data_IF_371811197812
#
_entry.id   IF_371811197812
#
_cell.length_a   1.000
_cell.length_b   1.000
_cell.length_c   1.000
_cell.angle_alpha   90.00
_cell.angle_beta   90.00
_cell.angle_gamma   90.00
#
_symmetry.space_group_name_H-M   'P 1'
#
loop_
_entity.id
_entity.type
_entity.pdbx_description
1 polymer ?
#
# COMPACT_ATOMS: atom_id res chain seq x y z
N UNK A 1 -15.52 21.55 -13.38
CA UNK A 1 -14.10 21.13 -14.33
C UNK A 1 -13.99 20.20 -13.95
N UNK A 2 -13.36 19.17 -14.67
CA UNK A 2 -12.90 17.59 -13.87
C UNK A 2 -10.97 17.27 -14.14
N UNK A 3 -10.74 17.45 -12.76
CA UNK A 3 -9.00 17.43 -12.61
C UNK A 3 -8.55 16.03 -12.71
N UNK A 4 -7.73 15.57 -13.57
CA UNK A 4 -6.76 14.60 -13.09
C UNK A 4 -5.58 14.76 -12.46
N UNK A 5 -4.85 13.79 -11.25
CA UNK A 5 -4.05 14.17 -10.33
C UNK A 5 -3.07 13.19 -9.96
N UNK A 6 -1.98 12.92 -10.31
CA UNK A 6 -0.86 11.50 -9.97
C UNK A 6 -0.65 11.13 -11.30
N UNK A 7 -0.48 9.68 -11.62
CA UNK A 7 0.17 8.94 -12.60
C UNK A 7 -0.59 9.24 -13.82
N UNK A 8 0.56 9.48 -14.89
CA UNK A 8 -0.39 10.24 -16.19
C UNK A 8 -0.12 9.04 -16.78
N UNK A 9 -0.29 7.44 -17.15
CA UNK A 9 0.19 6.50 -17.78
C UNK A 9 -0.42 5.20 -17.05
N UNK A 10 -0.33 3.86 -17.77
CA UNK A 10 -0.61 2.87 -17.65
C UNK A 10 -2.29 2.50 -17.06
N UNK A 11 -2.41 1.49 -16.70
CA UNK A 11 -4.06 0.87 -16.10
C UNK A 11 -4.86 1.75 -15.56
N UNK A 12 -4.50 2.34 -14.15
CA UNK A 12 -5.05 2.90 -13.55
C UNK A 12 -5.40 4.49 -13.99
N UNK A 13 -4.26 4.98 -15.32
CA UNK A 13 -4.86 6.15 -15.78
C UNK A 13 -5.60 6.21 -16.92
N UNK A 14 -5.82 4.98 -17.69
CA UNK A 14 -6.56 4.54 -18.63
C UNK A 14 -8.15 4.28 -18.28
N UNK A 15 -8.19 3.38 -16.61
CA UNK A 15 -9.67 3.46 -15.86
C UNK A 15 -9.95 5.16 -15.57
N UNK A 16 -9.26 6.16 -14.73
CA UNK A 16 -9.36 7.43 -14.92
C UNK A 16 -10.04 8.25 -16.18
N UNK A 17 -9.46 7.99 -17.23
CA UNK A 17 -9.73 8.70 -18.59
C UNK A 17 -11.06 7.90 -18.79
N UNK A 18 -11.12 6.71 -18.14
CA UNK A 18 -13.04 6.25 -18.43
C UNK A 18 -13.53 6.77 -17.88
N UNK A 19 -13.56 7.02 -16.65
CA UNK A 19 -14.73 7.49 -15.51
C UNK A 19 -14.72 8.88 -16.04
N UNK A 20 -13.69 9.58 -16.69
CA UNK A 20 -13.85 11.30 -17.04
C UNK A 20 -14.79 10.92 -18.01
N UNK A 21 -14.44 10.20 -19.32
CA UNK A 21 -15.45 9.97 -20.35
C UNK A 21 -17.32 9.95 -20.11
N UNK A 22 -16.91 8.95 -18.89
CA UNK A 22 -18.54 8.86 -18.24
C UNK A 22 -18.97 9.96 -17.93
N UNK A 23 -18.65 10.30 -16.86
CA UNK A 23 -18.90 11.91 -16.51
C UNK A 23 -19.16 12.79 -17.18
N UNK A 24 -18.60 13.26 -18.35
CA UNK A 24 -18.96 14.24 -19.59
C UNK A 24 -20.13 13.80 -20.05
N UNK A 25 -20.49 12.67 -20.44
CA UNK A 25 -21.21 12.33 -21.22
C UNK A 25 -22.62 12.55 -20.43
N UNK A 26 -22.64 12.24 -19.17
CA UNK A 26 -23.68 12.02 -18.18
C UNK A 26 -24.06 14.05 -18.16
N UNK A 27 -22.66 14.52 -18.24
CA UNK A 27 -22.80 16.11 -17.18
C UNK A 27 -22.01 16.73 -18.41
N UNK A 28 -22.31 17.25 -19.89
CA UNK A 28 -21.44 17.72 -21.11
C UNK A 28 -20.76 19.25 -20.61
N UNK A 29 -21.71 19.78 -19.84
CA UNK A 29 -21.51 21.53 -18.97
C UNK A 29 -20.73 21.00 -18.09
N UNK A 30 -20.27 20.23 -17.43
CA UNK A 30 -19.28 20.35 -16.25
C UNK A 30 -18.56 20.71 -16.35
N UNK A 31 -17.87 21.65 -17.75
CA UNK A 31 -16.80 22.23 -17.85
C UNK A 31 -17.04 23.70 -17.86
N UNK A 32 -18.71 23.95 -17.94
CA UNK A 32 -18.58 25.18 -18.19
C UNK A 32 -19.16 25.83 -16.68
N UNK A 33 -19.76 24.87 -16.03
CA UNK A 33 -19.75 25.57 -14.40
C UNK A 33 -18.54 25.75 -13.70
N UNK A 34 -18.40 27.08 -13.11
CA UNK A 34 -17.37 27.10 -12.34
C UNK A 34 -17.37 26.72 -10.82
N UNK A 35 -18.33 26.63 -10.39
CA UNK A 35 -18.39 26.32 -9.01
C UNK A 35 -18.69 24.49 -8.95
N UNK A 36 -19.10 23.87 -10.28
CA UNK A 36 -18.95 22.75 -10.17
C UNK A 36 -17.19 22.04 -10.18
N UNK A 37 -17.01 20.84 -9.55
CA UNK A 37 -15.53 20.45 -9.17
C UNK A 37 -15.49 18.89 -9.33
N UNK A 38 -14.60 17.86 -9.60
CA UNK A 38 -14.62 16.98 -10.24
C UNK A 38 -13.36 16.62 -10.15
N UNK A 39 -12.54 15.61 -9.55
CA UNK A 39 -11.24 15.35 -9.24
C UNK A 39 -10.44 13.70 -9.09
N UNK A 40 -10.15 13.68 -9.94
CA UNK A 40 -9.48 12.21 -9.85
C UNK A 40 -8.06 11.62 -9.38
N UNK A 41 -7.74 11.35 -8.39
CA UNK A 41 -6.48 10.89 -8.29
C UNK A 41 -6.55 9.52 -8.62
N UNK A 42 -5.42 9.75 -9.26
CA UNK A 42 -4.62 7.89 -10.09
C UNK A 42 -3.34 7.99 -9.42
N UNK A 43 -3.07 6.26 -9.07
CA UNK A 43 -2.30 5.93 -7.96
C UNK A 43 -2.37 6.33 -6.79
N UNK A 44 -3.05 6.73 -5.78
CA UNK A 44 -3.05 7.51 -4.77
C UNK A 44 -2.11 6.46 -3.62
N UNK A 45 -1.13 7.30 -3.17
CA UNK A 45 0.05 6.23 -1.85
C UNK A 45 -0.20 7.06 -0.84
N UNK A 46 -0.84 6.27 0.42
CA UNK A 46 -1.04 6.10 1.48
C UNK A 46 -0.21 5.95 2.52
N UNK A 47 1.06 6.51 2.08
CA UNK A 47 2.61 6.41 2.72
C UNK A 47 2.26 6.27 4.37
N UNK A 48 2.88 4.94 5.03
CA UNK A 48 3.02 4.74 6.48
C UNK A 48 2.02 4.33 7.17
N UNK A 49 0.90 3.92 5.94
CA UNK A 49 -0.61 2.94 6.28
C UNK A 49 -0.23 1.60 5.79
N UNK A 50 -0.72 0.50 6.26
CA UNK A 50 -0.77 -1.12 5.84
C UNK A 50 -1.16 -0.91 4.46
N UNK A 51 -1.93 -0.51 3.89
CA UNK A 51 -2.76 -0.16 2.62
C UNK A 51 -2.25 0.87 1.94
N UNK A 52 -0.96 1.24 1.13
CA UNK A 52 -0.93 2.24 0.70
C UNK A 52 -1.12 2.61 -0.69
N UNK A 53 -1.77 1.69 -1.40
CA UNK A 53 -2.03 1.69 -2.95
C UNK A 53 -3.49 2.18 -2.81
N UNK A 54 -4.34 3.05 -3.89
CA UNK A 54 -5.30 3.38 -3.86
C UNK A 54 -5.55 3.67 -5.39
N UNK A 55 -5.93 2.21 -5.92
CA UNK A 55 -5.81 2.98 -7.82
C UNK A 55 -6.83 4.47 -8.24
N UNK A 56 -7.59 4.29 -8.00
CA UNK A 56 -8.76 5.79 -8.00
C UNK A 56 -9.13 6.05 -6.93
N UNK A 57 -9.25 7.92 -6.53
CA UNK A 57 -9.83 8.34 -5.36
C UNK A 57 -10.75 9.63 -6.52
N UNK A 58 -11.37 9.34 -6.42
CA UNK A 58 -12.70 10.11 -7.11
C UNK A 58 -13.47 10.78 -6.29
N UNK A 59 -13.23 12.62 -6.09
CA UNK A 59 -13.95 13.53 -5.38
C UNK A 59 -14.87 14.21 -5.97
N UNK A 60 -16.05 14.41 -6.57
CA UNK A 60 -16.84 15.22 -6.84
C UNK A 60 -17.78 16.27 -6.12
N UNK A 61 -18.09 17.63 -6.28
CA UNK A 61 -19.02 18.54 -5.59
C UNK A 61 -19.26 19.30 -7.00
N UNK A 62 -20.73 20.25 -6.34
CA UNK A 62 -21.63 20.28 -7.16
C UNK A 62 -22.04 22.03 -6.39
N UNK A 63 -22.07 22.81 -6.82
CA UNK A 63 -22.65 24.21 -6.89
C UNK A 63 -24.02 24.40 -6.61
N UNK A 64 -24.70 23.16 -7.76
CA UNK A 64 -26.44 22.73 -7.53
C UNK A 64 -26.42 21.11 -7.47
N UNK A 65 -27.51 20.39 -6.62
CA UNK A 65 -27.52 18.88 -6.92
C UNK A 65 -27.08 18.67 -8.54
N UNK A 66 -26.79 17.63 -8.70
CA UNK A 66 -26.84 17.38 -9.95
C UNK A 66 -27.99 16.50 -10.58
N UNK A 67 -28.85 16.00 -10.95
CA UNK A 67 -30.17 14.82 -11.43
C UNK A 67 -29.19 14.08 -12.34
N UNK A 68 -29.70 12.47 -12.05
CA UNK A 68 -29.47 11.71 -13.05
C UNK A 68 -30.71 10.63 -12.92
N UNK A 69 -30.69 9.56 -14.29
CA UNK A 69 -31.67 9.08 -14.42
C UNK A 69 -31.62 8.00 -13.57
N UNK A 70 -32.88 7.38 -13.10
CA UNK A 70 -32.81 6.37 -11.80
C UNK A 70 -33.25 5.06 -12.85
N UNK A 71 -32.52 4.07 -12.72
CA UNK A 71 -32.70 2.85 -12.94
C UNK A 71 -32.94 1.16 -12.01
N UNK A 72 -32.29 1.70 -11.06
CA UNK A 72 -32.39 0.85 -9.76
C UNK A 72 -33.30 1.10 -8.82
N UNK A 73 -33.75 0.13 -7.90
CA UNK A 73 -34.23 0.09 -6.24
C UNK A 73 -32.82 0.58 -5.65
N UNK A 74 -33.40 1.86 -4.78
CA UNK A 74 -32.53 2.15 -3.80
C UNK A 74 -32.93 1.55 -2.15
N UNK A 75 -31.67 0.98 -1.11
CA UNK A 75 -31.47 0.42 -0.28
C UNK A 75 -31.58 1.29 0.87
N UNK A 76 -32.42 2.11 1.30
CA UNK A 76 -32.38 3.39 2.84
C UNK A 76 -31.88 2.18 3.42
N UNK A 77 -31.39 2.77 4.56
CA UNK A 77 -30.45 2.22 6.05
C UNK A 77 -32.52 2.08 6.75
N UNK A 78 -33.47 2.53 6.86
CA UNK A 78 -34.31 2.50 7.43
C UNK A 78 -35.82 2.28 5.85
N UNK A 79 -36.60 1.09 6.07
CA UNK A 79 -37.43 0.84 5.28
C UNK A 79 -37.53 -0.09 4.59
N UNK A 80 -38.30 -0.33 3.30
CA UNK A 80 -37.75 -1.11 2.49
C UNK A 80 -37.68 -0.51 1.23
N UNK A 81 -36.78 -1.13 0.42
CA UNK A 81 -36.00 -0.80 -1.00
C UNK A 81 -37.57 -0.19 -1.83
N UNK A 82 -36.96 0.90 -2.37
CA UNK A 82 -38.27 1.80 -3.23
C UNK A 82 -36.65 1.95 -4.03
N UNK A 83 -38.46 2.71 -5.67
CA UNK A 83 -37.88 2.94 -6.70
C UNK A 83 -37.78 4.82 -6.47
N UNK A 84 -36.37 5.47 -6.12
CA UNK A 84 -36.57 6.88 -6.61
C UNK A 84 -37.67 7.75 -7.47
N UNK A 85 -38.58 8.61 -7.29
CA UNK A 85 -38.95 9.63 -8.32
C UNK A 85 -38.20 10.64 -8.68
N UNK A 86 -37.28 10.70 -8.02
CA UNK A 86 -36.19 11.22 -8.66
C UNK A 86 -35.02 11.57 -7.69
N UNK A 87 -33.84 11.33 -8.10
CA UNK A 87 -32.38 11.16 -7.79
C UNK A 87 -31.50 12.52 -8.01
N UNK A 88 -30.64 13.10 -7.42
CA UNK A 88 -29.71 13.42 -7.27
C UNK A 88 -28.19 13.70 -6.36
N UNK A 89 -27.41 13.77 -7.04
CA UNK A 89 -26.26 14.13 -6.13
C UNK A 89 -25.89 15.32 -5.66
N UNK A 90 -25.45 15.90 -4.87
CA UNK A 90 -24.66 16.78 -3.80
C UNK A 90 -23.00 17.20 -4.33
N UNK A 91 -22.27 15.84 -3.56
CA UNK A 91 -21.53 15.89 -3.37
C UNK A 91 -21.48 13.78 -3.51
N UNK A 92 -19.77 13.91 -3.87
CA UNK A 92 -19.13 12.15 -3.80
C UNK A 92 -17.72 12.19 -3.52
N UNK A 93 -17.71 10.46 -3.03
CA UNK A 93 -15.63 10.32 -2.73
C UNK A 93 -16.43 9.10 -2.81
N UNK A 94 -15.15 8.53 -3.65
CA UNK A 94 -15.48 7.63 -4.66
C UNK A 94 -13.96 6.67 -4.19
N UNK A 95 -13.86 5.17 -3.27
CA UNK A 95 -12.69 5.15 -3.71
C UNK A 95 -12.65 3.16 -5.11
N UNK A 96 -12.16 3.10 -5.65
CA UNK A 96 -12.29 2.07 -7.09
C UNK A 96 -11.12 1.39 -7.25
N UNK A 97 -10.96 0.56 -6.80
CA UNK A 97 -9.71 -0.60 -7.01
C UNK A 97 -10.29 -1.64 -8.82
N UNK A 98 -9.12 -1.05 -9.72
CA UNK A 98 -9.06 -1.03 -11.09
C UNK A 98 -8.83 -2.77 -11.45
N UNK A 99 -9.63 -3.24 -12.16
CA UNK A 99 -9.37 -4.82 -12.47
C UNK A 99 -9.07 -5.22 -13.69
N UNK A 100 -8.56 -5.39 -14.86
CA UNK A 100 -8.31 -5.69 -16.30
C UNK A 100 -8.53 -7.51 -16.44
N UNK A 101 -8.85 -8.47 -15.17
CA UNK A 101 -9.51 -9.50 -15.41
C UNK A 101 -10.54 -9.72 -16.32
N UNK A 102 -10.63 -10.38 -17.25
CA UNK A 102 -11.94 -11.15 -17.96
C UNK A 102 -12.77 -11.77 -17.28
N UNK A 103 -13.56 -12.51 -18.09
CA UNK A 103 -14.67 -13.50 -17.23
C UNK A 103 -14.49 -14.81 -16.75
N UNK A 104 -12.78 -15.26 -17.63
CA UNK A 104 -12.21 -16.52 -16.79
C UNK A 104 -11.68 -16.04 -15.73
N UNK A 105 -10.74 -14.88 -15.74
CA UNK A 105 -9.69 -14.58 -13.95
C UNK A 105 -10.66 -14.20 -13.29
N UNK A 106 -12.04 -13.85 -13.42
CA UNK A 106 -12.69 -13.36 -12.05
C UNK A 106 -13.93 -14.47 -11.96
N UNK A 107 -14.02 -14.36 -10.52
CA UNK A 107 -15.22 -15.52 -9.70
C UNK A 107 -16.08 -14.88 -8.83
N UNK A 108 -17.27 -14.57 -9.03
CA UNK A 108 -18.30 -13.93 -7.71
C UNK A 108 -18.75 -15.12 -7.33
N UNK A 109 -18.41 -15.26 -5.91
CA UNK A 109 -19.70 -15.78 -4.63
C UNK A 109 -20.79 -14.75 -4.20
N UNK A 110 -22.02 -14.97 -4.42
CA UNK A 110 -22.98 -14.04 -4.34
C UNK A 110 -22.39 -12.48 -5.03
N UNK A 111 -21.94 -11.76 -4.28
CA UNK A 111 -21.65 -9.97 -4.53
C UNK A 111 -20.24 -9.69 -4.30
N UNK A 112 -19.68 -11.17 -3.83
CA UNK A 112 -18.31 -10.89 -3.27
C UNK A 112 -17.50 -11.37 -4.48
N UNK A 113 -16.67 -10.46 -5.02
CA UNK A 113 -15.75 -10.57 -6.17
C UNK A 113 -14.01 -10.91 -5.85
N UNK A 114 -13.99 -11.56 -6.32
CA UNK A 114 -12.37 -12.39 -6.51
C UNK A 114 -11.71 -12.47 -7.80
N UNK A 115 -10.42 -12.29 -7.48
CA UNK A 115 -9.51 -12.32 -9.40
C UNK A 115 -8.47 -13.78 -9.02
N UNK A 116 -8.34 -13.72 -10.01
CA UNK A 116 -6.88 -15.08 -10.03
C UNK A 116 -5.76 -14.54 -10.49
N UNK A 117 -4.57 -14.50 -9.66
CA UNK A 117 -3.41 -14.34 -9.44
C UNK A 117 -2.23 -15.60 -9.85
N UNK A 118 -1.69 -15.68 -10.51
CA UNK A 118 -0.59 -16.60 -10.40
C UNK A 118 -0.77 -17.87 -8.88
N UNK A 119 -0.76 -16.98 -7.97
CA UNK A 119 -0.47 -17.76 -6.70
C UNK A 119 -1.71 -17.84 -5.79
N UNK A 120 -2.83 -18.28 -6.58
CA UNK A 120 -4.17 -17.94 -6.16
C UNK A 120 -5.31 -16.84 -6.28
N UNK A 121 -6.90 -17.29 -6.28
CA UNK A 121 -7.84 -16.48 -5.94
C UNK A 121 -7.64 -15.53 -4.52
N UNK A 122 -7.89 -13.63 -5.00
CA UNK A 122 -7.44 -12.73 -4.06
C UNK A 122 -9.13 -11.93 -4.21
N UNK A 123 -9.29 -11.97 -2.67
CA UNK A 123 -10.85 -11.17 -2.75
C UNK A 123 -10.48 -10.04 -2.92
N UNK A 124 -11.25 -9.25 -4.23
CA UNK A 124 -11.38 -7.59 -4.32
C UNK A 124 -11.99 -7.25 -4.09
N UNK A 125 -13.09 -7.68 -3.50
CA UNK A 125 -14.53 -7.02 -2.50
C UNK A 125 -14.14 -6.12 -1.21
N UNK A 126 -12.99 -7.14 -0.53
CA UNK A 126 -12.50 -7.05 0.52
C UNK A 126 -11.56 -5.71 0.62
N UNK A 127 -10.52 -6.00 0.04
CA UNK A 127 -9.71 -5.37 -0.26
C UNK A 127 -9.93 -3.84 -0.57
N UNK A 128 -11.04 -3.38 -1.59
CA UNK A 128 -11.57 -2.12 -1.95
C UNK A 128 -12.14 -1.37 -0.64
N UNK A 129 -12.95 -2.60 0.47
CA UNK A 129 -13.34 -2.22 1.63
C UNK A 129 -11.99 -1.81 2.53
N UNK A 130 -11.41 -2.51 2.81
CA UNK A 130 -10.42 -1.96 3.43
C UNK A 130 -9.38 -0.94 3.35
N UNK A 131 -8.97 -0.53 2.42
CA UNK A 131 -8.67 0.64 1.48
C UNK A 131 -9.36 1.96 1.65
N UNK A 132 -11.17 2.15 1.96
CA UNK A 132 -11.90 2.69 2.50
C UNK A 132 -11.34 3.26 3.72
N UNK A 133 -11.19 2.01 4.47
CA UNK A 133 -10.84 2.58 5.86
C UNK A 133 -9.10 3.01 6.37
N UNK A 134 -8.63 2.82 5.37
CA UNK A 134 -7.38 3.23 5.64
C UNK A 134 -7.09 4.85 5.25
N UNK A 135 -7.67 5.03 3.77
CA UNK A 135 -7.85 6.52 3.19
C UNK A 135 -9.16 7.25 4.00
N UNK A 136 -9.82 7.02 4.70
CA UNK A 136 -10.93 7.67 5.84
C UNK A 136 -9.84 8.16 6.87
N UNK A 137 -8.68 7.22 7.49
CA UNK A 137 -8.23 7.35 8.20
C UNK A 137 -6.97 8.56 7.96
N UNK A 138 -6.23 8.34 6.81
CA UNK A 138 -5.43 8.97 6.10
C UNK A 138 -5.98 10.79 5.97
N UNK A 139 -7.30 10.94 5.76
CA UNK A 139 -7.93 11.76 5.29
C UNK A 139 -7.83 12.49 6.63
N UNK A 140 -8.80 11.59 7.53
CA UNK A 140 -8.60 12.23 9.21
C UNK A 140 -7.72 12.92 9.97
N UNK A 141 -6.28 12.19 9.66
CA UNK A 141 -4.93 12.67 10.27
C UNK A 141 -4.47 13.92 9.35
N UNK A 142 -5.15 14.09 8.05
CA UNK A 142 -4.75 15.58 6.92
C UNK A 142 -5.62 16.39 7.19
N UNK A 143 -6.60 16.50 7.91
CA UNK A 143 -7.02 18.13 8.00
C UNK A 143 -8.89 17.98 7.76
N UNK A 144 -9.15 16.27 7.19
CA UNK A 144 -10.07 16.30 6.47
C UNK A 144 -11.05 15.38 7.09
N UNK A 145 -11.45 15.46 8.62
CA UNK A 145 -13.03 14.50 9.28
C UNK A 145 -13.88 13.85 8.43
N UNK A 146 -14.47 13.04 8.88
CA UNK A 146 -16.19 12.91 8.85
C UNK A 146 -16.77 12.85 7.83
N UNK A 147 -15.54 12.21 6.69
CA UNK A 147 -15.75 11.84 5.01
C UNK A 147 -16.74 10.76 4.70
N UNK A 148 -18.02 10.82 4.29
CA UNK A 148 -18.34 9.49 3.75
C UNK A 148 -17.90 8.92 2.28
N UNK A 149 -17.02 7.61 2.32
CA UNK A 149 -16.64 7.10 1.70
C UNK A 149 -17.51 5.91 1.12
N UNK A 150 -17.48 5.59 0.02
CA UNK A 150 -17.95 4.78 -0.73
C UNK A 150 -16.37 3.64 -1.97
N UNK A 151 -16.37 2.66 -1.61
CA UNK A 151 -15.80 1.50 -2.10
C UNK A 151 -16.58 0.86 -3.50
N UNK A 152 -15.80 0.67 -4.91
CA UNK A 152 -16.52 0.26 -5.62
C UNK A 152 -15.19 -0.73 -5.99
N UNK A 153 -15.77 -1.89 -6.78
CA UNK A 153 -14.33 -2.09 -7.38
C UNK A 153 -15.13 -2.44 -9.54
N UNK A 154 -13.79 -1.62 -10.10
CA UNK A 154 -14.04 -1.59 -11.84
C UNK A 154 -13.43 -3.11 -12.17
N UNK A 155 -13.79 -3.55 -13.41
CA UNK A 155 -13.90 -4.64 -13.95
C UNK A 155 -13.60 -4.29 -15.52
N UNK A 156 -12.46 -3.59 -15.92
CA UNK A 156 -12.43 -3.38 -17.44
C UNK A 156 -11.97 -4.56 -18.42
N UNK A 157 -12.31 -5.29 -17.89
CA UNK A 157 -12.49 -6.85 -18.70
C UNK A 157 -14.00 -7.36 -18.53
N UNK A 158 -14.68 -6.88 -17.76
CA UNK A 158 -15.91 -7.57 -17.60
C UNK A 158 -17.28 -6.31 -18.48
N UNK A 159 -18.16 -7.07 -18.71
CA UNK A 159 -19.27 -5.90 -19.37
C UNK A 159 -20.66 -6.01 -18.19
N UNK A 160 -21.76 -5.38 -17.96
CA UNK A 160 -22.31 -5.02 -16.79
C UNK A 160 -23.07 -6.33 -17.13
N UNK A 161 -23.46 -6.83 -18.19
CA UNK A 161 -23.93 -8.34 -18.38
C UNK A 161 -23.11 -9.38 -17.84
N UNK A 162 -21.71 -9.41 -17.69
CA UNK A 162 -21.22 -10.57 -17.10
C UNK A 162 -21.03 -10.70 -15.21
N UNK A 163 -21.71 -9.35 -14.75
CA UNK A 163 -21.71 -9.28 -13.30
C UNK A 163 -23.16 -9.99 -12.81
N UNK A 164 -22.97 -10.21 -11.44
CA UNK A 164 -23.70 -11.16 -10.93
C UNK A 164 -25.04 -9.97 -10.48
N UNK A 165 -26.63 -10.86 -10.04
CA UNK A 165 -27.51 -9.95 -10.32
C UNK A 165 -27.35 -8.88 -8.81
N UNK A 166 -27.72 -7.45 -8.97
CA UNK A 166 -27.58 -6.20 -7.62
C UNK A 166 -28.61 -6.76 -6.98
N UNK A 167 -28.09 -5.90 -5.48
CA UNK A 167 -27.23 -5.03 -5.38
C UNK A 167 -25.53 -5.38 -5.14
N UNK A 168 -25.10 -4.91 -5.42
CA UNK A 168 -23.36 -4.82 -5.18
C UNK A 168 -22.49 -3.78 -6.12
N UNK A 169 -21.33 -3.90 -5.14
CA UNK A 169 -20.56 -2.22 -5.83
C UNK A 169 -19.96 -2.60 -7.15
N UNK A 170 -19.39 -3.61 -7.56
CA UNK A 170 -18.88 -3.49 -8.89
C UNK A 170 -19.94 -2.98 -9.97
N UNK A 171 -18.64 -2.60 -10.76
CA UNK A 171 -19.53 -2.18 -12.34
C UNK A 171 -18.53 -2.70 -13.44
N UNK A 172 -18.66 -2.80 -14.77
CA UNK A 172 -17.93 -3.02 -15.95
C UNK A 172 -17.56 -1.75 -16.86
N UNK A 173 -17.30 -2.47 -17.86
CA UNK A 173 -16.72 -1.26 -18.94
C UNK A 173 -17.35 -0.46 -20.00
N UNK A 174 -18.77 -0.75 -19.56
CA UNK A 174 -20.07 -0.05 -20.52
C UNK A 174 -20.80 0.45 -19.50
N UNK A 175 -20.66 0.46 -18.35
CA UNK A 175 -21.37 0.84 -17.43
C UNK A 175 -21.12 2.28 -17.34
N UNK A 176 -22.70 3.11 -17.46
CA UNK A 176 -22.55 4.47 -17.84
C UNK A 176 -22.79 5.24 -16.13
N UNK A 177 -22.20 6.64 -16.28
CA UNK A 177 -21.87 7.18 -14.73
C UNK A 177 -23.13 7.27 -14.25
N UNK A 178 -24.44 7.55 -14.81
CA UNK A 178 -25.72 7.52 -14.25
C UNK A 178 -25.67 6.07 -13.44
N UNK A 179 -25.30 4.59 -14.38
CA UNK A 179 -25.03 3.47 -13.67
C UNK A 179 -24.14 3.49 -12.48
N UNK A 180 -23.09 4.00 -12.27
CA UNK A 180 -22.24 3.98 -11.26
C UNK A 180 -23.53 5.06 -10.31
N UNK A 181 -24.15 6.10 -10.56
CA UNK A 181 -24.66 6.93 -9.56
C UNK A 181 -25.96 6.00 -8.84
N UNK A 182 -26.48 5.02 -9.71
CA UNK A 182 -27.24 4.17 -9.13
C UNK A 182 -27.11 2.63 -8.43
N UNK A 183 -26.00 2.46 -8.31
CA UNK A 183 -25.27 1.48 -7.73
C UNK A 183 -24.86 2.05 -6.16
N UNK A 184 -24.76 3.36 -6.32
CA UNK A 184 -24.46 4.38 -4.94
C UNK A 184 -25.57 4.23 -4.40
N UNK A 185 -26.89 4.37 -4.66
CA UNK A 185 -28.37 4.47 -4.39
C UNK A 185 -28.76 3.04 -3.63
N UNK A 186 -28.31 2.20 -3.88
CA UNK A 186 -27.63 0.53 -3.90
C UNK A 186 -26.98 0.54 -2.62
N UNK A 187 -25.74 0.89 -2.57
CA UNK A 187 -24.84 0.69 -1.66
C UNK A 187 -24.74 1.43 -0.35
N UNK A 188 -25.12 2.64 -0.62
CA UNK A 188 -24.52 4.27 -0.01
C UNK A 188 -25.56 4.14 1.43
N UNK A 189 -26.61 3.34 1.45
CA UNK A 189 -28.02 3.64 2.21
C UNK A 189 -28.62 4.95 2.22
N UNK A 190 -29.52 5.50 1.06
CA UNK A 190 -29.45 6.53 1.31
C UNK A 190 -30.65 6.98 1.97
N UNK A 191 -30.61 8.63 2.50
CA UNK A 191 -32.10 8.81 2.98
C UNK A 191 -33.15 8.93 1.99
N UNK A 192 -33.96 8.81 2.58
CA UNK A 192 -35.20 8.71 1.93
C UNK A 192 -36.26 10.00 2.14
N UNK A 193 -36.49 11.00 1.16
CA UNK A 193 -37.56 11.92 1.41
C UNK A 193 -38.40 11.86 0.33
N UNK A 194 -39.90 11.41 0.51
CA UNK A 194 -41.06 11.47 -0.14
C UNK A 194 -40.17 10.90 -1.59
N UNK A 195 -39.43 9.51 -1.74
CA UNK A 195 -38.94 9.36 -3.15
C UNK A 195 -38.25 9.77 -3.55
N UNK A 196 -37.83 11.16 -3.30
CA UNK A 196 -36.70 12.14 -3.55
C UNK A 196 -35.58 11.66 -2.43
N UNK A 197 -34.70 11.49 -3.54
CA UNK A 197 -33.56 11.17 -2.89
C UNK A 197 -31.96 12.33 -3.55
N UNK A 198 -31.52 12.68 -2.69
CA UNK A 198 -30.13 13.32 -3.00
C UNK A 198 -28.96 13.21 -2.35
N UNK A 199 -27.86 12.04 -3.11
CA UNK A 199 -26.82 11.70 -2.36
C UNK A 199 -25.98 12.68 -2.22
N UNK A 200 -25.15 12.25 -0.89
CA UNK A 200 -24.89 13.40 -0.11
C UNK A 200 -23.78 12.68 0.64
N UNK A 201 -22.36 12.57 1.05
CA UNK A 201 -21.02 12.06 1.16
C UNK A 201 -20.62 13.08 2.08
N UNK A 202 -20.85 14.31 3.07
CA UNK A 202 -20.05 14.93 3.62
C UNK A 202 -20.53 16.36 3.86
N UNK A 203 -20.78 17.20 4.53
CA UNK A 203 -20.66 18.35 4.22
C UNK A 203 -20.08 19.05 3.23
N UNK A 204 -20.25 20.41 2.83
CA UNK A 204 -20.09 20.93 1.70
C UNK A 204 -18.43 22.01 2.33
N UNK A 205 -18.13 22.36 3.23
CA UNK A 205 -17.05 22.96 3.97
C UNK A 205 -15.84 21.32 4.27
N UNK A 206 -16.61 19.98 4.56
CA UNK A 206 -15.86 18.89 4.54
C UNK A 206 -15.02 19.09 2.80
N UNK A 207 -15.91 18.95 1.90
CA UNK A 207 -15.07 19.07 0.49
C UNK A 207 -14.73 19.82 0.04
N UNK A 208 -15.21 21.40 0.39
CA UNK A 208 -14.05 22.48 0.41
C UNK A 208 -12.82 22.48 0.63
N UNK A 209 -12.34 21.70 2.22
CA UNK A 209 -11.04 21.59 2.71
C UNK A 209 -10.69 20.61 1.44
N UNK A 210 -11.49 19.50 0.98
CA UNK A 210 -10.59 18.31 -0.01
C UNK A 210 -9.87 19.20 -1.65
N UNK A 211 -10.77 20.11 -1.96
CA UNK A 211 -10.17 21.20 -2.94
C UNK A 211 -9.35 22.25 -2.87
N UNK A 212 -9.20 22.52 -1.77
CA UNK A 212 -8.16 23.60 -1.37
C UNK A 212 -7.02 23.12 -1.31
N UNK A 213 -6.31 24.33 -1.99
CA UNK A 213 -4.60 24.24 -2.43
C UNK A 213 -3.77 23.99 -1.01
N UNK A 214 -4.30 24.19 0.11
CA UNK A 214 -4.02 24.40 1.21
C UNK A 214 -3.87 22.85 2.18
N UNK A 215 -4.50 21.99 1.28
CA UNK A 215 -5.17 20.61 1.93
C UNK A 215 -3.93 20.03 1.17
N UNK A 216 -2.65 19.62 1.69
CA UNK A 216 -1.17 18.74 1.46
C UNK A 216 -1.73 17.36 0.97
N UNK A 217 -2.61 17.32 1.66
CA UNK A 217 -3.60 15.77 1.04
C UNK A 217 -3.31 15.09 -0.13
N UNK A 218 -3.14 15.47 -1.39
CA UNK A 218 -3.42 15.47 -2.48
C UNK A 218 -2.67 16.23 -3.52
N UNK A 219 -1.66 16.88 -2.98
CA UNK A 219 -0.26 17.33 -3.83
C UNK A 219 0.54 15.99 -3.76
N UNK A 220 0.94 15.52 -5.42
CA UNK A 220 1.88 14.95 -5.27
C UNK A 220 3.22 14.99 -4.48
N UNK A 221 3.84 14.83 -3.50
CA UNK A 221 4.80 14.98 -2.36
C UNK A 221 5.74 15.61 -3.55
N UNK A 222 5.74 16.41 -3.29
CA UNK A 222 6.95 17.62 -4.28
C UNK A 222 8.07 17.35 -3.45
N UNK A 223 9.41 16.83 -3.67
CA UNK A 223 10.73 16.95 -2.71
C UNK A 223 10.66 17.95 -2.33
N UNK A 224 10.56 18.33 -0.98
CA UNK A 224 11.13 19.72 -0.41
C UNK A 224 12.85 19.80 -1.02
N UNK A 225 13.33 20.79 -0.65
CA UNK A 225 14.71 21.14 -0.84
C UNK A 225 15.43 20.52 -0.51
N UNK A 226 15.26 19.88 0.67
CA UNK A 226 16.00 18.78 1.46
C UNK A 226 15.69 17.29 0.89
N UNK A 227 14.25 17.08 1.06
CA UNK A 227 13.91 15.76 -0.44
C UNK A 227 14.94 15.92 -1.44
N UNK A 228 15.02 16.56 -2.16
CA UNK A 228 15.78 16.69 -3.50
C UNK A 228 17.14 16.83 -3.09
N UNK A 229 17.82 17.09 -2.48
CA UNK A 229 19.21 17.14 -1.84
C UNK A 229 19.25 15.67 -1.38
N UNK A 230 18.33 15.35 -0.43
CA UNK A 230 18.58 13.46 -0.10
C UNK A 230 18.67 12.74 -1.38
N UNK A 231 17.83 12.66 -2.02
CA UNK A 231 17.42 12.31 -3.27
C UNK A 231 18.63 12.20 -4.71
N UNK A 232 18.52 13.45 -4.90
CA UNK A 232 19.96 13.59 -5.61
C UNK A 232 21.08 12.94 -4.62
N UNK A 233 21.38 12.74 -3.54
CA UNK A 233 22.83 12.23 -2.74
C UNK A 233 22.46 10.47 -3.31
N UNK A 234 21.07 9.96 -3.19
CA UNK A 234 20.97 8.72 -3.19
C UNK A 234 21.90 8.01 -4.74
N UNK A 235 21.20 9.10 -5.76
CA UNK A 235 21.17 8.33 -7.10
C UNK A 235 22.32 8.98 -7.97
N UNK A 236 23.02 10.68 -7.09
CA UNK A 236 24.11 11.03 -7.87
C UNK A 236 25.35 9.86 -7.71
N UNK A 237 25.57 9.22 -6.51
CA UNK A 237 26.68 8.64 -5.90
C UNK A 237 26.87 7.54 -6.96
N UNK A 238 28.53 7.78 -7.40
CA UNK A 238 28.99 6.58 -8.08
C UNK A 238 29.26 5.69 -7.21
N UNK A 239 29.01 4.93 -6.87
CA UNK A 239 29.02 3.44 -5.95
C UNK A 239 29.85 2.88 -6.90
N UNK A 240 31.10 2.27 -6.28
CA UNK A 240 31.85 0.77 -7.12
C UNK A 240 30.94 -0.41 -7.43
N UNK A 241 30.91 -0.55 -8.53
CA UNK A 241 30.08 -1.80 -9.16
C UNK A 241 30.80 -2.86 -8.34
N UNK A 242 31.73 -3.01 -7.99
CA UNK A 242 32.34 -4.09 -7.24
C UNK A 242 31.83 -3.90 -5.45
N UNK A 243 31.45 -2.81 -4.71
CA UNK A 243 30.37 -2.93 -3.62
C UNK A 243 29.32 -3.82 -4.11
N UNK A 244 28.61 -3.24 -5.19
CA UNK A 244 27.28 -4.00 -5.85
C UNK A 244 27.59 -5.68 -5.82
N UNK A 245 28.26 -5.82 -6.78
CA UNK A 245 28.70 -7.25 -7.13
C UNK A 245 28.88 -8.02 -5.31
N UNK A 246 29.67 -7.74 -4.72
CA UNK A 246 29.95 -7.98 -3.07
C UNK A 246 28.58 -8.31 -2.38
N UNK A 247 26.86 -7.21 -2.47
CA UNK A 247 26.13 -7.56 -1.93
C UNK A 247 25.68 -8.77 -2.04
N UNK A 248 25.51 -9.47 -2.86
CA UNK A 248 25.04 -10.64 -2.79
C UNK A 248 26.24 -11.92 -2.52
N UNK A 249 27.28 -11.57 -2.56
CA UNK A 249 28.92 -12.68 -2.47
C UNK A 249 29.42 -12.77 -1.02
N UNK A 250 28.98 -11.35 -0.33
CA UNK A 250 29.94 -11.58 1.68
C UNK A 250 28.98 -10.22 2.35
N UNK A 251 29.61 -10.66 3.16
CA UNK A 251 29.23 -9.68 4.06
C UNK A 251 30.55 -8.56 4.05
N UNK A 252 29.77 -7.27 4.09
CA UNK A 252 30.20 -5.87 4.03
C UNK A 252 30.28 -5.47 4.91
N UNK A 253 31.03 -4.36 5.77
CA UNK A 253 30.98 -3.83 7.11
C UNK A 253 31.65 -2.06 6.11
N UNK A 254 30.79 -1.41 6.59
CA UNK A 254 30.68 -0.10 6.59
C UNK A 254 31.08 0.85 8.16
N UNK A 255 32.52 1.07 7.48
CA UNK A 255 32.86 1.82 9.35
C UNK A 255 33.32 3.39 8.68
N UNK A 256 32.85 4.11 9.32
CA UNK A 256 32.77 5.81 9.22
C UNK A 256 32.98 6.65 10.73
N UNK A 257 33.21 7.85 11.19
CA UNK A 257 32.75 8.48 11.87
C UNK A 257 31.43 8.88 12.23
N UNK A 258 30.75 9.24 13.17
CA UNK A 258 29.39 9.86 13.20
C UNK A 258 29.36 11.23 12.06
N UNK A 259 28.20 10.83 11.17
CA UNK A 259 27.72 11.90 10.10
C UNK A 259 28.51 11.63 8.80
N UNK A 260 29.35 11.07 8.63
CA UNK A 260 30.01 10.66 7.47
C UNK A 260 28.83 10.39 6.32
N UNK A 261 27.47 10.13 6.32
CA UNK A 261 26.30 9.70 5.94
C UNK A 261 26.36 8.49 5.45
N UNK A 262 26.56 7.35 6.92
CA UNK A 262 26.92 5.76 6.54
C UNK A 262 24.95 5.26 5.83
N UNK A 263 24.28 6.02 6.60
CA UNK A 263 23.00 5.94 6.41
C UNK A 263 22.68 5.78 4.91
N UNK A 264 23.32 7.25 4.19
CA UNK A 264 22.95 7.39 2.93
C UNK A 264 23.10 6.29 2.43
N UNK A 265 24.81 5.78 2.60
CA UNK A 265 25.32 4.92 1.88
C UNK A 265 24.85 3.76 1.53
N UNK A 266 23.73 3.22 2.86
CA UNK A 266 23.24 2.12 2.72
C UNK A 266 21.98 2.22 1.58
N UNK A 267 21.41 2.64 2.10
CA UNK A 267 20.19 3.52 0.57
C UNK A 267 20.36 3.80 -0.56
N UNK A 268 21.47 4.17 -0.65
CA UNK A 268 22.48 3.96 -1.98
C UNK A 268 22.55 2.59 -2.76
N UNK A 269 23.41 1.83 -2.19
CA UNK A 269 23.65 0.61 -2.14
C UNK A 269 21.96 -0.18 -2.40
N UNK A 270 20.98 -0.19 -2.01
CA UNK A 270 20.05 -0.40 -1.65
C UNK A 270 19.09 0.02 -3.01
N UNK A 271 19.35 1.28 -3.14
CA UNK A 271 18.52 1.74 -4.55
C UNK A 271 19.19 1.36 -5.59
N UNK A 272 20.45 1.15 -5.58
CA UNK A 272 21.04 0.97 -6.57
C UNK A 272 20.80 -0.81 -7.22
N UNK A 273 20.64 -1.66 -6.17
CA UNK A 273 20.28 -2.96 -6.33
C UNK A 273 19.08 -3.12 -6.87
N UNK A 274 18.25 -2.33 -6.47
CA UNK A 274 17.01 -2.74 -6.99
C UNK A 274 16.72 -1.73 -8.46
N UNK A 275 17.54 -0.77 -8.68
CA UNK A 275 17.40 -0.15 -10.39
C UNK A 275 18.31 -1.10 -10.65
N UNK A 276 19.13 -1.57 -10.56
CA UNK A 276 19.75 -2.30 -11.70
C UNK A 276 19.43 -3.80 -11.59
N UNK A 277 19.41 -4.62 -10.41
CA UNK A 277 18.86 -5.59 -10.65
C UNK A 277 17.51 -5.95 -10.34
N UNK A 278 16.55 -5.67 -10.03
CA UNK A 278 15.44 -5.74 -9.36
C UNK A 278 15.25 -6.24 -7.78
N UNK A 279 16.47 -6.57 -7.19
CA UNK A 279 16.38 -6.67 -6.06
C UNK A 279 15.81 -6.58 -5.14
N UNK A 280 15.45 -7.56 -4.04
CA UNK A 280 14.59 -7.52 -2.77
C UNK A 280 15.55 -6.85 -1.52
N UNK A 281 15.40 -5.87 -1.30
CA UNK A 281 16.02 -5.02 -0.20
C UNK A 281 15.36 -4.73 1.01
N UNK A 282 16.29 -5.19 2.13
CA UNK A 282 15.51 -5.48 3.51
C UNK A 282 16.95 -4.15 4.14
N UNK A 283 15.85 -3.07 4.48
CA UNK A 283 16.72 -2.41 5.43
C UNK A 283 16.14 -2.01 6.93
N UNK A 284 16.94 -2.45 7.87
CA UNK A 284 17.04 -2.62 9.74
C UNK A 284 17.31 -1.48 10.20
N UNK A 285 16.77 -0.67 10.91
CA UNK A 285 17.63 0.25 11.92
C UNK A 285 16.74 0.06 13.12
N UNK A 286 17.61 0.13 14.18
CA UNK A 286 16.67 0.43 15.91
C UNK A 286 15.69 1.89 15.62
N UNK A 287 16.14 2.66 15.04
CA UNK A 287 15.25 3.95 15.01
C UNK A 287 14.11 4.55 14.77
N UNK A 288 12.91 4.10 15.37
CA UNK A 288 11.52 4.69 14.48
C UNK A 288 11.41 5.52 13.69
N UNK A 289 11.97 6.87 14.41
CA UNK A 289 12.13 7.87 13.47
C UNK A 289 12.47 7.98 12.07
N UNK A 290 13.45 7.44 12.13
CA UNK A 290 14.47 7.46 10.41
C UNK A 290 13.87 6.52 9.69
N UNK A 291 13.14 5.49 9.96
CA UNK A 291 12.00 4.25 9.11
C UNK A 291 11.23 5.37 8.67
N UNK A 292 10.48 6.60 9.12
CA UNK A 292 9.67 7.08 8.08
C UNK A 292 10.41 7.86 7.57
N UNK A 293 11.41 8.87 7.70
CA UNK A 293 12.39 9.14 6.57
C UNK A 293 12.82 8.87 5.69
N UNK A 294 13.13 7.22 6.12
CA UNK A 294 13.89 6.36 4.68
C UNK A 294 12.34 5.97 4.13
N UNK A 295 11.60 5.83 4.37
CA UNK A 295 10.31 5.33 3.91
C UNK A 295 10.01 6.28 2.82
N UNK A 296 9.83 7.42 3.51
CA UNK A 296 9.41 8.66 2.67
C UNK A 296 10.32 8.76 1.53
N UNK A 297 11.33 9.15 1.92
CA UNK A 297 12.24 9.00 0.52
C UNK A 297 13.06 7.80 -0.63
N UNK A 298 12.75 6.63 0.03
CA UNK A 298 12.32 5.76 -1.09
C UNK A 298 10.98 5.54 -1.96
N UNK A 299 10.37 6.41 -1.52
CA UNK A 299 8.67 6.22 -2.06
C UNK A 299 8.95 7.53 -3.09
N UNK A 300 9.65 8.60 -3.15
CA UNK A 300 10.01 9.81 -3.47
C UNK A 300 10.64 9.32 -4.90
N UNK A 301 11.51 8.45 -4.46
CA UNK A 301 12.77 7.71 -5.36
C UNK A 301 11.48 6.44 -6.54
N UNK A 302 10.14 6.68 -6.03
CA UNK A 302 9.47 5.41 -7.25
C UNK A 302 9.90 4.12 -6.94
N UNK A 303 9.95 4.04 -5.16
CA UNK A 303 10.53 2.46 -5.44
C UNK A 303 9.37 1.83 -4.25
N UNK A 304 9.10 1.06 -4.89
CA UNK A 304 7.79 -0.32 -4.68
C UNK A 304 8.60 -0.39 -3.39
N UNK A 305 7.08 -0.61 -2.03
CA UNK A 305 7.63 -1.47 -1.11
C UNK A 305 7.58 -2.55 -1.04
N UNK A 306 6.48 -3.41 -2.06
CA UNK A 306 6.07 -4.41 -2.10
C UNK A 306 6.47 -5.31 -3.14
N UNK A 307 6.98 -6.57 -3.19
CA UNK A 307 7.98 -7.55 -3.36
C UNK A 307 8.35 -8.46 -4.47
N UNK A 308 6.63 -8.19 -4.97
CA UNK A 308 6.55 -9.28 -6.18
C UNK A 308 7.75 -8.56 -7.74
N UNK A 309 8.03 -7.42 -7.54
CA UNK A 309 8.67 -6.93 -8.77
C UNK A 309 10.43 -6.12 -8.24
N UNK A 310 10.84 -6.75 -7.04
CA UNK A 310 11.72 -6.32 -6.55
C UNK A 310 11.59 -5.34 -5.73
N UNK A 311 12.31 -4.44 -4.37
CA UNK A 311 11.65 -3.19 -4.20
C UNK A 311 12.72 -3.18 -2.63
N UNK A 312 12.33 -2.28 -2.21
CA UNK A 312 13.11 -1.57 -0.81
C UNK A 312 11.91 -1.87 0.17
N UNK A 313 12.18 -3.04 1.69
CA UNK A 313 11.70 -2.58 2.52
C UNK A 313 12.31 -2.00 3.90
N UNK A 314 11.90 -0.89 4.61
CA UNK A 314 12.41 -0.40 5.58
C UNK A 314 11.59 -0.60 6.74
N UNK A 315 12.14 -1.25 7.84
CA UNK A 315 11.67 -1.43 9.10
C UNK A 315 12.63 -1.45 10.24
N UNK A 316 11.66 -1.21 11.64
CA UNK A 316 12.51 -1.61 12.87
C UNK A 316 13.42 -3.12 12.91
N UNK A 317 14.36 -2.82 13.72
CA UNK A 317 14.84 -4.54 14.08
C UNK A 317 13.28 -5.19 15.09
N UNK A 318 12.85 -4.52 15.73
CA UNK A 318 12.04 -4.69 16.37
C UNK A 318 10.57 -5.34 15.40
N UNK A 319 10.84 -5.19 15.23
CA UNK A 319 9.29 -5.32 14.07
C UNK A 319 9.91 -6.26 13.05
N UNK A 320 10.73 -6.55 12.37
CA UNK A 320 11.11 -7.54 11.80
C UNK A 320 11.34 -8.68 12.78
N UNK A 321 11.60 -8.63 13.73
CA UNK A 321 12.29 -9.87 14.84
C UNK A 321 10.47 -10.14 15.79
N UNK A 322 9.88 -9.49 15.71
CA UNK A 322 8.44 -9.62 16.28
C UNK A 322 7.77 -10.70 15.51
N UNK A 323 7.94 -10.12 14.05
CA UNK A 323 7.31 -10.82 12.71
C UNK A 323 7.70 -12.14 12.95
N UNK A 324 8.91 -12.77 12.74
CA UNK A 324 9.46 -14.17 12.78
C UNK A 324 9.33 -14.78 13.96
N UNK A 325 9.31 -14.23 15.61
CA UNK A 325 8.51 -14.66 16.77
C UNK A 325 7.02 -14.66 16.33
N UNK A 326 6.41 -14.41 15.89
CA UNK A 326 4.96 -14.73 15.75
C UNK A 326 4.82 -15.71 14.90
N UNK A 327 5.30 -16.40 13.37
CA UNK A 327 5.66 -17.30 12.54
C UNK A 327 5.95 -18.27 13.33
N UNK A 328 7.09 -18.46 14.14
CA UNK A 328 7.77 -19.15 15.39
C UNK A 328 7.10 -19.75 16.20
N UNK A 329 5.26 -19.33 16.41
CA UNK A 329 4.54 -19.44 17.34
C UNK A 329 5.06 -19.13 18.77
N UNK A 330 6.13 -18.24 19.02
CA UNK A 330 6.67 -17.39 20.35
C UNK A 330 5.86 -16.56 21.21
N UNK A 331 5.22 -15.66 20.02
CA UNK A 331 4.40 -14.65 20.50
C UNK A 331 3.16 -15.15 19.63
N UNK A 332 1.90 -14.73 20.39
CA UNK A 332 0.70 -15.05 20.07
C UNK A 332 -0.15 -14.04 19.67
N UNK A 333 0.07 -12.56 20.13
CA UNK A 333 -0.54 -11.62 19.60
C UNK A 333 1.09 -10.47 19.83
N UNK A 334 0.89 -9.60 19.42
CA UNK A 334 1.74 -8.11 19.42
C UNK A 334 1.82 -6.89 20.59
N UNK A 335 0.97 -7.66 21.38
CA UNK A 335 0.48 -6.70 22.59
C UNK A 335 1.35 -6.99 23.59
N UNK A 336 1.93 -5.82 23.89
CA UNK A 336 2.80 -5.55 24.96
C UNK A 336 4.50 -6.00 24.78
N UNK A 337 4.59 -6.26 23.30
CA UNK A 337 5.45 -6.88 22.68
C UNK A 337 6.56 -6.41 22.90
N UNK A 338 6.51 -4.92 23.10
CA UNK A 338 8.13 -4.30 23.21
C UNK A 338 8.08 -4.13 24.87
N UNK A 339 7.85 -4.37 25.58
CA UNK A 339 8.10 -4.33 26.69
C UNK A 339 8.47 -6.08 27.42
N UNK A 340 8.40 -6.74 27.01
CA UNK A 340 8.59 -8.06 26.92
C UNK A 340 9.63 -8.48 25.89
N UNK A 341 10.19 -7.71 24.95
CA UNK A 341 10.85 -8.15 24.22
C UNK A 341 11.99 -8.89 24.59
N UNK A 342 12.96 -8.18 25.54
CA UNK A 342 14.03 -8.97 25.87
C UNK A 342 13.43 -10.39 26.66
N UNK A 343 12.37 -11.08 27.25
CA UNK A 343 12.10 -11.84 27.85
C UNK A 343 11.83 -12.89 26.42
N UNK A 344 10.96 -12.37 25.41
CA UNK A 344 10.98 -13.04 24.61
C UNK A 344 11.75 -13.54 23.30
N UNK A 345 13.10 -12.82 23.23
CA UNK A 345 14.37 -12.53 22.78
C UNK A 345 15.01 -13.75 23.25
N UNK A 346 14.76 -13.60 24.57
CA UNK A 346 15.65 -14.78 25.75
C UNK A 346 15.15 -16.81 25.12
N UNK A 347 13.87 -16.41 25.25
CA UNK A 347 13.24 -17.68 24.69
C UNK A 347 13.16 -18.21 23.24
N UNK A 348 13.53 -17.32 22.42
CA UNK A 348 13.65 -17.57 21.14
C UNK A 348 15.30 -18.17 20.79
N UNK A 349 16.23 -17.33 21.63
CA UNK A 349 17.80 -18.14 21.63
C UNK A 349 17.66 -19.21 22.46
N UNK A 350 17.04 -19.73 23.61
CA UNK A 350 16.88 -20.64 24.13
C UNK A 350 16.59 -22.04 23.28
N UNK A 351 15.41 -21.99 22.47
CA UNK A 351 14.48 -22.28 21.77
C UNK A 351 15.90 -23.13 20.22
N UNK A 352 16.31 -21.99 19.96
CA UNK A 352 17.87 -22.37 18.94
C UNK A 352 18.36 -22.99 19.65
N UNK A 353 18.74 -22.91 20.42
CA UNK A 353 19.97 -23.33 21.77
C UNK A 353 19.74 -24.96 21.87
N UNK A 354 18.64 -25.37 22.60
CA UNK A 354 18.13 -26.06 22.86
C UNK A 354 17.74 -27.74 21.98
N UNK A 355 17.79 -27.02 20.28
CA UNK A 355 16.91 -27.42 19.40
C UNK A 355 15.96 -27.91 19.16
N UNK A 356 14.87 -26.98 20.44
CA UNK A 356 13.25 -27.43 20.08
C UNK A 356 12.76 -26.21 19.07
N UNK A 357 13.94 -25.33 18.28
CA UNK A 357 13.65 -25.25 16.95
C UNK A 357 14.70 -25.49 16.12
N UNK A 358 14.35 -26.23 15.21
CA UNK A 358 15.45 -26.72 14.28
C UNK A 358 15.84 -26.00 13.32
N UNK A 359 16.75 -26.47 12.37
CA UNK A 359 16.89 -25.49 11.28
C UNK A 359 15.82 -25.51 9.91
N UNK A 360 15.40 -26.69 10.15
CA UNK A 360 14.42 -26.70 9.08
C UNK A 360 12.77 -26.40 9.35
N UNK A 361 12.62 -25.97 10.50
CA UNK A 361 11.51 -25.73 11.12
C UNK A 361 11.13 -23.60 10.64
N UNK A 362 12.77 -23.38 10.99
CA UNK A 362 12.63 -21.88 10.37
C UNK A 362 13.01 -21.55 9.09
N UNK A 363 13.40 -22.83 8.10
CA UNK A 363 13.36 -22.69 6.84
C UNK A 363 11.71 -23.28 6.18
N UNK A 364 10.95 -23.85 6.79
CA UNK A 364 9.60 -24.36 6.59
C UNK A 364 8.57 -22.38 6.52
N UNK A 365 9.22 -21.82 8.15
CA UNK A 365 8.50 -20.61 8.08
C UNK A 365 8.70 -19.51 6.95
N UNK A 366 9.97 -19.33 6.57
CA UNK A 366 10.64 -18.55 5.46
C UNK A 366 10.27 -18.62 4.19
N UNK A 367 9.94 -20.26 3.89
CA UNK A 367 9.41 -20.51 2.42
C UNK A 367 7.98 -19.94 2.50
N UNK A 368 7.35 -20.44 3.76
CA UNK A 368 6.08 -20.41 3.64
C UNK A 368 5.59 -19.02 3.89
N UNK A 369 6.38 -17.94 4.47
CA UNK A 369 6.39 -16.47 4.44
C UNK A 369 7.00 -15.91 3.65
N UNK A 370 7.87 -16.21 2.19
CA UNK A 370 8.60 -15.77 1.38
C UNK A 370 8.59 -14.48 1.63
N UNK A 371 7.29 -13.76 1.13
CA UNK A 371 6.89 -12.68 0.70
C UNK A 371 7.54 -11.57 2.22
N UNK A 372 7.75 -12.01 3.67
CA UNK A 372 7.89 -11.27 4.88
C UNK A 372 9.41 -11.60 4.10
N UNK A 373 10.28 -13.00 4.28
CA UNK A 373 11.12 -13.12 4.25
C UNK A 373 12.64 -13.53 3.30
N UNK A 374 12.34 -13.62 2.32
CA UNK A 374 12.79 -13.90 1.34
C UNK A 374 13.32 -12.68 0.68
N UNK A 375 15.12 -12.17 1.36
CA UNK A 375 15.43 -10.82 0.94
C UNK A 375 16.78 -11.37 -0.08
N UNK A 376 16.73 -10.64 -0.89
CA UNK A 376 18.20 -10.68 -1.56
C UNK A 376 19.60 -10.01 -1.28
N UNK A 377 19.28 -9.06 -0.15
CA UNK A 377 20.50 -8.28 0.51
C UNK A 377 19.85 -7.61 1.65
N UNK A 378 20.20 -7.80 2.44
CA UNK A 378 20.23 -6.92 3.85
C UNK A 378 20.84 -5.58 4.33
N UNK A 379 20.12 -5.01 5.17
CA UNK A 379 21.23 -3.61 5.19
C UNK A 379 20.85 -3.34 6.41
N UNK A 380 21.97 -2.82 7.35
CA UNK A 380 21.75 -3.19 8.87
C UNK A 380 22.21 -1.61 9.07
N UNK A 381 21.48 -0.75 9.79
CA UNK A 381 21.93 0.63 10.30
C UNK A 381 22.32 0.43 11.47
N UNK A 382 23.13 1.55 11.77
CA UNK A 382 23.49 1.27 13.46
C UNK A 382 23.38 0.45 13.97
N UNK A 383 24.56 -0.67 13.39
CA UNK A 383 24.65 -1.92 13.95
C UNK A 383 25.77 -2.35 14.56
N UNK A 384 26.62 -1.27 15.39
CA UNK A 384 26.53 -0.87 16.33
C UNK A 384 26.12 -1.31 17.92
N UNK A 385 24.88 -0.42 17.53
CA UNK A 385 23.64 -0.75 18.91
C UNK A 385 22.73 -1.84 18.97
N UNK A 386 23.91 -3.11 18.11
CA UNK A 386 22.62 -4.61 18.70
C UNK A 386 23.57 -4.92 19.49
N UNK A 387 22.76 -5.52 20.89
CA UNK A 387 23.28 -5.73 22.17
C UNK A 387 24.16 -6.59 21.97
N UNK A 388 25.13 -7.17 22.58
CA UNK A 388 26.37 -7.83 22.96
C UNK A 388 26.06 -9.08 23.56
N UNK A 389 24.85 -9.43 23.63
CA UNK A 389 24.21 -10.71 24.20
C UNK A 389 23.53 -11.08 22.98
N UNK A 390 23.43 -10.24 21.85
CA UNK A 390 22.83 -10.17 20.29
C UNK A 390 24.26 -10.25 19.47
N UNK A 391 24.98 -11.37 19.50
CA UNK A 391 25.84 -11.23 18.39
C UNK A 391 26.80 -10.03 17.82
N UNK A 392 27.83 -9.26 18.67
CA UNK A 392 28.39 -8.37 18.27
C UNK A 392 29.88 -8.24 19.58
N UNK A 393 30.56 -9.14 19.41
CA UNK A 393 31.89 -9.15 19.38
C UNK A 393 32.62 -9.25 18.14
N UNK A 394 32.93 -7.76 17.75
CA UNK A 394 33.87 -7.38 16.78
C UNK A 394 33.87 -5.55 17.09
N UNK A 395 35.06 -5.38 17.56
CA UNK A 395 34.86 -3.26 18.03
C UNK A 395 34.60 -2.75 16.72
N UNK A 396 33.76 -2.07 16.96
CA UNK A 396 33.42 -0.76 16.22
C UNK A 396 32.74 -0.97 14.64
N UNK A 397 31.48 -0.86 14.60
CA UNK A 397 30.86 -0.37 12.85
C UNK A 397 30.19 -0.99 12.60
N UNK A 398 28.99 -0.56 11.90
CA UNK A 398 27.80 -1.00 10.77
C UNK A 398 28.25 -2.42 9.91
N UNK A 399 27.15 -3.39 9.69
CA UNK A 399 27.38 -4.81 9.34
C UNK A 399 26.29 -4.78 8.03
N UNK A 400 27.00 -5.14 7.05
CA UNK A 400 25.73 -5.89 5.93
C UNK A 400 26.23 -7.06 6.00
N UNK A 401 25.55 -7.82 5.42
CA UNK A 401 25.69 -9.48 5.97
C UNK A 401 25.14 -10.54 4.78
N UNK A 402 26.58 -11.48 4.51
CA UNK A 402 25.89 -12.34 3.74
C UNK A 402 25.52 -13.97 4.54
N UNK A 403 24.90 -15.04 4.09
CA UNK A 403 24.89 -16.05 4.38
C UNK A 403 26.39 -17.08 3.44
N UNK A 404 27.06 -17.37 4.41
CA UNK A 404 28.48 -18.72 4.00
C UNK A 404 29.27 -18.38 5.53
N UNK A 405 29.02 -19.28 6.14
CA UNK A 405 30.21 -19.62 7.21
C UNK A 405 30.89 -18.45 8.61
N UNK A 406 31.09 -19.17 9.83
CA UNK A 406 29.93 -19.19 10.53
C UNK A 406 29.84 -17.64 11.39
N UNK A 407 28.26 -17.76 11.79
CA UNK A 407 27.91 -16.42 12.29
C UNK A 407 27.85 -17.48 13.94
N UNK A 408 27.77 -16.67 15.11
CA UNK A 408 26.90 -17.05 16.18
C UNK A 408 25.42 -16.93 16.55
N UNK A 409 25.26 -17.28 17.13
CA UNK A 409 24.14 -17.82 17.54
C UNK A 409 22.48 -17.59 17.25
N UNK A 410 22.56 -15.90 17.51
CA UNK A 410 21.82 -15.34 17.47
C UNK A 410 20.90 -15.30 16.13
N UNK A 411 21.96 -15.15 15.03
CA UNK A 411 21.62 -15.32 13.36
C UNK A 411 21.51 -16.29 12.48
N UNK A 412 20.91 -17.63 13.48
CA UNK A 412 20.59 -18.72 13.01
C UNK A 412 19.43 -18.61 12.17
N UNK A 413 18.54 -18.29 12.81
CA UNK A 413 16.85 -18.12 12.06
C UNK A 413 17.44 -17.05 10.57
N UNK A 414 18.14 -16.26 10.58
CA UNK A 414 18.53 -15.47 9.35
C UNK A 414 18.75 -16.23 8.23
N UNK A 415 20.18 -17.59 8.91
CA UNK A 415 20.79 -17.85 7.81
C UNK A 415 19.90 -19.22 7.29
N UNK A 416 18.91 -20.07 8.00
CA UNK A 416 17.88 -20.76 7.14
C UNK A 416 17.16 -20.32 6.37
N UNK A 417 16.74 -19.21 6.24
CA UNK A 417 16.30 -18.32 5.54
C UNK A 417 16.25 -18.56 3.65
N UNK A 418 17.79 -18.86 3.79
CA UNK A 418 18.23 -17.98 2.76
C UNK A 418 19.21 -19.38 1.99
N UNK A 419 20.03 -20.15 2.70
CA UNK A 419 20.84 -21.28 2.43
C UNK A 419 19.86 -22.77 1.71
N UNK A 420 18.31 -22.44 1.42
CA UNK A 420 17.52 -23.58 0.57
C UNK A 420 17.40 -23.20 -0.25
N UNK A 421 17.12 -21.78 -0.98
CA UNK A 421 17.15 -21.22 -1.78
C UNK A 421 18.01 -21.25 -3.19
N UNK A 422 19.11 -20.88 -2.58
CA UNK A 422 20.57 -21.11 -3.65
C UNK A 422 21.35 -22.40 -3.90
N UNK A 423 20.58 -23.06 -3.66
CA UNK A 423 20.87 -24.95 -3.83
C UNK A 423 20.34 -25.35 -4.92
N UNK A 424 19.25 -25.09 -5.48
CA UNK A 424 18.73 -25.18 -6.67
C UNK A 424 18.83 -24.26 -8.23
N UNK A 425 19.67 -23.33 -8.05
CA UNK A 425 20.78 -22.65 -9.21
C UNK A 425 21.76 -22.91 -9.93
N UNK A 426 22.04 -24.53 -9.67
CA UNK A 426 23.65 -24.56 -10.45
C UNK A 426 23.44 -26.19 -10.95
#
# INVERSE_FOLDING_TARGET
MIELVGVGEGKEYEAALHLRKQLLAVWPDLSQHPGDHVKIFVGLKLYGHPIEDIDLFVVGQFSEPREFDIEFKFYPREGEPFVPRRASVRNFALVIEAKSHDATGVRFDDKVASVRYPRGWECVTEKARQQVFELKKYLARNGVPKIYLQDLVFFSGLRESDLPKRPHNCFGIDASFERILNILGQVSSPANNDRRVTLSFGSEDVFDSIFSSETALLQTMEPTPLDRRRMDRIVKAALPEAWLDDLTHRQVVVRGRGGVGKTVILLQMAYRAYDSNRMRSLVLTYNKALVADMRRTMALLGVPHQIEKGGIRIETVHAFVGRLMHELGIIKTYDGFLDRYEEHKATLLDYIRSGALSPDDIESVLQDNADDFAWDAIFVDEGQDWPSNGCCQTNDNLSLFRATHPFPVDFQAMRLAHSAWAAERR
#
